data_IF_045104499574
#
_entry.id   IF_045104499574
#
_cell.length_a   1.000
_cell.length_b   1.000
_cell.length_c   1.000
_cell.angle_alpha   90.00
_cell.angle_beta   90.00
_cell.angle_gamma   90.00
#
_symmetry.space_group_name_H-M   'P 1'
#
loop_
_entity.id
_entity.type
_entity.pdbx_description
1 polymer ?
#
# COMPACT_ATOMS: atom_id res chain seq x y z
N UNK A 1 18.39 23.41 -8.21
CA UNK A 1 18.11 22.62 -7.23
C UNK A 1 18.13 21.98 -6.44
N UNK A 2 19.13 21.79 -5.30
CA UNK A 2 19.77 20.53 -4.42
C UNK A 2 18.98 19.60 -4.42
N UNK A 3 19.10 18.34 -5.80
CA UNK A 3 18.39 16.94 -5.27
C UNK A 3 18.13 16.40 -3.83
N UNK A 4 16.90 16.67 -2.76
CA UNK A 4 17.04 15.91 -1.76
C UNK A 4 17.31 14.34 -1.83
N UNK A 5 18.04 13.61 -1.34
CA UNK A 5 19.07 12.47 -0.87
C UNK A 5 17.28 11.63 -0.59
N UNK A 6 16.99 11.06 -0.61
CA UNK A 6 15.80 9.62 -0.43
C UNK A 6 16.58 9.43 1.17
N UNK A 7 15.75 9.32 1.94
CA UNK A 7 16.14 8.62 3.67
C UNK A 7 15.46 6.83 3.27
N UNK A 8 14.63 6.77 2.54
CA UNK A 8 14.30 5.49 2.53
C UNK A 8 15.24 4.69 2.18
N UNK A 9 15.11 2.89 2.44
CA UNK A 9 15.72 2.31 2.53
C UNK A 9 14.54 1.42 1.83
N UNK A 10 15.38 0.64 0.13
CA UNK A 10 14.56 0.27 -0.52
C UNK A 10 15.79 -1.31 -1.50
N UNK A 11 14.72 -1.88 -2.14
CA UNK A 11 15.44 -2.76 -2.81
C UNK A 11 15.18 -2.93 -4.19
N UNK A 12 15.61 -3.03 -5.49
CA UNK A 12 15.53 -3.15 -6.06
C UNK A 12 15.89 -4.56 -6.74
N UNK A 13 15.03 -5.20 -7.67
CA UNK A 13 15.02 -6.08 -8.72
C UNK A 13 14.57 -6.10 -9.89
N UNK A 14 15.40 -6.70 -10.81
CA UNK A 14 15.34 -7.18 -12.08
C UNK A 14 15.45 -6.15 -13.12
N UNK A 15 14.90 -5.77 -14.80
CA UNK A 15 15.50 -4.47 -15.45
C UNK A 15 13.82 -4.40 -16.04
N UNK A 16 14.02 -3.35 -16.57
CA UNK A 16 12.87 -2.57 -17.65
C UNK A 16 12.04 -1.94 -16.76
N UNK A 17 11.01 -1.46 -17.28
CA UNK A 17 10.08 -0.43 -16.85
C UNK A 17 10.62 -0.29 -15.14
N UNK A 18 10.23 0.51 -14.78
CA UNK A 18 10.22 0.94 -12.97
C UNK A 18 8.88 0.90 -12.49
N UNK A 19 8.94 -0.28 -11.76
CA UNK A 19 7.23 -0.54 -10.79
C UNK A 19 7.31 -0.34 -9.78
N UNK A 20 6.95 0.60 -8.79
CA UNK A 20 7.30 0.41 -7.36
C UNK A 20 6.29 0.20 -6.67
N UNK A 21 6.15 -1.13 -6.02
CA UNK A 21 5.66 -1.56 -5.19
C UNK A 21 5.33 -0.97 -3.17
N UNK A 22 4.32 -0.29 -3.01
CA UNK A 22 4.72 -0.07 -2.02
C UNK A 22 3.52 -0.61 -0.61
N UNK A 23 4.17 -1.07 0.05
CA UNK A 23 3.30 -1.69 1.27
C UNK A 23 2.45 -0.26 2.31
N UNK A 24 1.37 -1.06 2.97
CA UNK A 24 0.66 -0.16 3.86
C UNK A 24 1.10 -0.39 5.25
N UNK A 25 0.00 -0.99 6.46
CA UNK A 25 -0.08 -0.28 7.87
C UNK A 25 0.41 -1.54 8.38
N UNK A 26 1.24 -1.58 9.02
CA UNK A 26 1.72 -2.83 9.96
C UNK A 26 2.79 -4.00 9.26
N UNK A 27 3.12 -3.30 8.18
CA UNK A 27 3.81 -4.28 6.94
C UNK A 27 5.38 -3.27 6.59
N UNK A 28 5.84 -4.01 5.83
CA UNK A 28 7.12 -3.52 5.04
C UNK A 28 7.17 -3.84 3.74
N UNK A 29 8.75 -3.60 3.09
CA UNK A 29 8.56 -4.01 1.77
C UNK A 29 8.43 -6.31 1.20
N UNK A 30 8.87 -6.78 2.16
CA UNK A 30 8.88 -7.85 2.36
C UNK A 30 6.88 -8.55 2.35
N UNK A 31 6.17 -8.10 2.14
CA UNK A 31 4.90 -8.81 1.85
C UNK A 31 5.00 -8.90 0.33
N UNK A 32 5.58 -7.89 -0.83
CA UNK A 32 5.80 -8.16 -1.80
C UNK A 32 6.47 -9.49 -2.39
N UNK A 33 7.17 -10.07 -1.56
CA UNK A 33 8.14 -11.15 -1.68
C UNK A 33 8.03 -11.98 -2.94
N UNK A 34 6.44 -12.67 -2.97
CA UNK A 34 5.83 -13.18 -3.69
C UNK A 34 5.86 -12.73 -5.62
N UNK A 35 5.13 -11.32 -5.17
CA UNK A 35 4.97 -10.42 -6.38
C UNK A 35 6.78 -10.20 -7.25
N UNK A 36 7.89 -9.70 -6.23
CA UNK A 36 9.53 -9.81 -6.83
C UNK A 36 9.90 -10.83 -7.55
N UNK A 37 9.57 -12.29 -6.69
CA UNK A 37 9.98 -13.18 -7.20
C UNK A 37 9.17 -13.21 -8.38
N UNK A 38 7.94 -12.88 -8.37
CA UNK A 38 7.51 -13.16 -10.41
C UNK A 38 7.97 -12.24 -11.08
N UNK A 39 8.00 -10.79 -10.80
CA UNK A 39 8.10 -9.53 -11.45
C UNK A 39 9.30 -9.17 -12.16
N UNK A 40 10.52 -9.76 -11.19
CA UNK A 40 11.56 -9.19 -11.24
C UNK A 40 12.38 -10.08 -12.32
N UNK A 41 11.59 -10.87 -13.84
CA UNK A 41 12.18 -11.47 -14.76
C UNK A 41 11.52 -10.55 -15.82
N UNK A 42 10.62 -9.78 -15.49
CA UNK A 42 9.55 -8.75 -16.69
C UNK A 42 10.06 -7.29 -16.38
N UNK A 43 10.32 -6.57 -15.11
CA UNK A 43 10.25 -5.49 -15.24
C UNK A 43 11.23 -4.80 -13.65
N UNK A 44 11.75 -3.59 -13.99
CA UNK A 44 12.51 -3.46 -12.87
C UNK A 44 11.94 -3.15 -11.41
N UNK A 45 11.83 -3.97 -10.65
CA UNK A 45 10.63 -3.84 -9.24
C UNK A 45 11.61 -2.98 -8.09
N UNK A 46 10.79 -2.32 -7.80
CA UNK A 46 11.83 -1.40 -6.79
C UNK A 46 10.48 -1.35 -5.34
N UNK A 47 11.27 -1.89 -4.54
CA UNK A 47 10.20 -2.04 -3.01
C UNK A 47 10.89 -0.91 -1.92
N UNK A 48 10.07 0.15 -1.89
CA UNK A 48 10.42 0.74 -0.39
C UNK A 48 9.81 -0.01 1.18
N UNK A 49 10.92 0.41 1.83
CA UNK A 49 10.11 0.57 3.49
C UNK A 49 10.12 1.77 3.73
N UNK A 50 8.89 2.26 4.01
CA UNK A 50 8.30 3.29 4.21
C UNK A 50 8.71 4.19 5.36
N UNK A 51 8.71 5.57 5.68
CA UNK A 51 9.66 6.03 6.73
C UNK A 51 9.52 5.49 8.34
N UNK A 52 10.05 5.42 9.03
CA UNK A 52 9.75 4.31 10.45
C UNK A 52 9.38 2.67 10.35
N UNK A 53 9.68 2.14 9.09
CA UNK A 53 9.79 0.56 8.76
C UNK A 53 10.92 0.48 8.67
N UNK A 54 11.44 -0.58 9.49
CA UNK A 54 12.85 -1.42 9.41
C UNK A 54 13.80 -0.28 9.09
N UNK A 55 14.65 -0.26 8.29
CA UNK A 55 15.74 0.47 7.78
C UNK A 55 15.56 2.14 7.80
N UNK A 56 14.27 2.30 7.52
CA UNK A 56 13.79 3.68 7.08
C UNK A 56 13.32 4.39 8.14
N UNK A 57 14.35 5.84 8.86
CA UNK A 57 14.34 6.07 10.17
C UNK A 57 12.55 7.27 9.92
N UNK A 58 11.67 7.22 11.20
CA UNK A 58 10.76 7.82 11.05
C UNK A 58 11.18 9.61 11.02
N UNK A 59 10.79 10.12 9.99
CA UNK A 59 11.39 11.43 10.03
C UNK A 59 10.82 12.71 10.39
N UNK A 60 9.27 12.54 10.69
CA UNK A 60 8.45 13.41 11.05
C UNK A 60 7.98 12.56 12.30
N UNK A 61 7.38 13.62 13.48
CA UNK A 61 7.09 13.48 14.62
C UNK A 61 5.80 12.70 14.22
N UNK A 62 5.16 11.97 15.14
CA UNK A 62 4.17 10.86 14.95
C UNK A 62 2.64 11.68 14.67
N UNK A 63 2.48 13.17 14.94
CA UNK A 63 1.17 13.42 14.88
C UNK A 63 1.26 14.56 13.94
N UNK A 64 2.41 14.74 13.40
CA UNK A 64 2.80 15.33 11.95
C UNK A 64 3.01 14.93 10.21
N UNK A 65 3.33 13.57 11.00
CA UNK A 65 3.37 12.57 9.57
C UNK A 65 1.85 12.50 8.54
N UNK A 66 2.24 12.72 7.40
CA UNK A 66 1.17 12.83 6.43
C UNK A 66 1.19 12.03 5.40
N UNK A 67 0.16 11.73 4.64
CA UNK A 67 0.53 10.75 4.11
C UNK A 67 1.04 11.16 2.26
N UNK A 68 1.14 12.48 2.63
CA UNK A 68 1.81 13.30 1.47
C UNK A 68 2.96 13.48 1.72
N UNK A 69 3.52 13.61 2.52
CA UNK A 69 5.26 13.67 3.26
C UNK A 69 5.81 12.05 2.88
N UNK A 70 5.12 11.09 3.07
CA UNK A 70 4.90 9.40 2.42
C UNK A 70 5.31 9.71 0.92
N UNK A 71 4.26 10.58 0.20
CA UNK A 71 4.37 10.35 -1.24
C UNK A 71 5.79 10.94 -2.19
N UNK A 72 6.25 12.08 -1.06
CA UNK A 72 7.32 12.75 -1.00
C UNK A 72 8.53 12.22 -1.16
N UNK A 73 8.77 10.70 -0.09
CA UNK A 73 9.61 10.36 -0.06
C UNK A 73 10.12 9.68 -0.98
N UNK A 74 8.68 8.90 -1.94
CA UNK A 74 9.19 8.38 -2.79
C UNK A 74 9.46 9.01 -4.38
N UNK A 75 8.82 10.06 -4.11
CA UNK A 75 9.26 11.38 -5.21
C UNK A 75 10.76 11.45 -5.18
N UNK A 76 11.50 11.18 -3.93
CA UNK A 76 12.85 11.43 -3.55
C UNK A 76 13.73 10.72 -4.17
N UNK A 77 13.01 9.32 -3.87
CA UNK A 77 13.64 7.97 -4.28
C UNK A 77 13.43 7.71 -5.34
N UNK A 78 12.62 8.37 -6.44
CA UNK A 78 12.64 8.04 -8.05
C UNK A 78 13.30 9.08 -8.70
N UNK A 79 14.04 10.05 -7.76
CA UNK A 79 14.60 11.27 -8.53
C UNK A 79 16.25 10.57 -7.86
N UNK A 80 16.43 10.24 -7.08
CA UNK A 80 17.66 10.04 -6.46
C UNK A 80 18.55 8.53 -7.51
N UNK A 81 17.20 7.50 -8.28
CA UNK A 81 17.22 6.73 -9.02
C UNK A 81 17.66 7.28 -10.69
N UNK A 82 17.20 8.42 -10.78
CA UNK A 82 17.44 8.91 -11.84
C UNK A 82 16.19 8.84 -12.85
N UNK A 83 14.78 8.24 -11.96
CA UNK A 83 13.32 7.52 -12.88
C UNK A 83 13.02 8.43 -12.70
N UNK A 84 12.61 9.13 -14.32
CA UNK A 84 11.36 10.02 -14.94
C UNK A 84 9.81 9.35 -15.02
N UNK A 85 9.69 8.30 -15.20
CA UNK A 85 8.54 7.73 -15.64
C UNK A 85 8.45 6.38 -14.93
N UNK A 86 7.33 5.77 -14.15
CA UNK A 86 7.48 4.75 -13.47
C UNK A 86 5.93 4.22 -13.27
N UNK A 87 5.40 2.69 -13.16
CA UNK A 87 4.03 2.62 -12.44
C UNK A 87 4.01 2.55 -11.22
N UNK A 88 3.11 3.10 -10.25
CA UNK A 88 3.09 2.95 -8.75
C UNK A 88 1.89 1.95 -8.73
N UNK A 89 2.13 1.13 -7.73
CA UNK A 89 0.85 0.76 -6.84
C UNK A 89 1.03 -0.07 -5.07
N UNK A 90 0.10 0.43 -4.68
CA UNK A 90 -0.03 1.06 -3.24
C UNK A 90 -0.84 -0.81 -2.92
N UNK A 91 -0.44 -1.21 -1.90
CA UNK A 91 -1.49 -2.08 -0.94
C UNK A 91 -2.15 -1.07 0.50
N UNK A 92 -3.48 -1.26 0.32
CA UNK A 92 -3.75 -0.87 1.77
C UNK A 92 -3.33 0.92 1.85
N UNK A 93 -2.74 1.58 2.82
CA UNK A 93 -2.05 2.68 2.96
C UNK A 93 -1.07 3.12 1.70
N UNK A 94 -0.30 2.40 1.42
CA UNK A 94 0.77 2.24 0.33
C UNK A 94 -0.84 2.70 -0.99
N UNK A 95 -1.70 2.82 -1.18
CA UNK A 95 -2.51 3.27 -2.08
C UNK A 95 -3.28 4.78 -2.07
N UNK A 96 -3.41 4.51 -0.97
CA UNK A 96 -3.40 6.50 -0.25
C UNK A 96 -2.63 7.09 -0.87
N UNK A 97 -0.74 6.69 -0.40
CA UNK A 97 0.36 7.42 -1.04
C UNK A 97 0.27 7.12 -2.24
N UNK A 98 0.26 6.27 -2.94
CA UNK A 98 -0.07 6.39 -4.42
C UNK A 98 -1.14 7.54 -4.99
N UNK A 99 -2.15 7.25 -4.71
CA UNK A 99 -3.04 8.64 -4.84
C UNK A 99 -2.42 10.13 -4.36
N UNK A 100 -1.95 10.28 -3.46
CA UNK A 100 -1.12 11.72 -3.12
C UNK A 100 -0.19 11.97 -4.50
N UNK A 101 0.85 10.47 -4.46
CA UNK A 101 1.61 11.13 -5.52
C UNK A 101 0.98 11.29 -6.94
N UNK A 102 -0.13 10.55 -7.26
CA UNK A 102 -0.69 10.37 -8.56
C UNK A 102 -1.18 12.28 -8.77
N UNK A 103 -1.34 12.85 -7.18
CA UNK A 103 -2.49 13.78 -7.33
C UNK A 103 -1.24 15.21 -7.44
N UNK A 104 0.15 14.54 -6.87
CA UNK A 104 1.31 16.00 -6.96
C UNK A 104 2.34 15.59 -8.21
N UNK A 105 2.62 14.83 -8.55
CA UNK A 105 3.13 14.23 -9.29
C UNK A 105 3.41 13.72 -10.34
N UNK A 106 1.85 13.81 -11.21
CA UNK A 106 1.25 13.11 -12.76
C UNK A 106 2.31 12.83 -13.51
N UNK A 107 2.90 13.53 -13.38
CA UNK A 107 4.00 13.28 -15.18
C UNK A 107 5.27 11.91 -14.63
N UNK A 108 5.37 11.81 -13.61
CA UNK A 108 5.92 10.52 -12.85
C UNK A 108 5.37 9.14 -13.35
N UNK A 109 4.36 9.53 -13.49
CA UNK A 109 3.40 7.56 -13.62
C UNK A 109 3.08 7.77 -15.20
N UNK A 110 3.55 6.40 -15.89
CA UNK A 110 2.86 5.76 -16.92
C UNK A 110 1.69 5.24 -16.40
N UNK A 111 1.18 4.79 -15.21
CA UNK A 111 -0.30 4.02 -14.59
C UNK A 111 0.00 4.10 -12.79
N UNK A 112 -1.13 4.27 -12.69
CA UNK A 112 -1.07 3.67 -11.03
C UNK A 112 -1.85 2.47 -10.59
N UNK A 113 -1.93 1.99 -9.52
CA UNK A 113 -2.64 0.90 -9.02
C UNK A 113 -2.91 1.12 -7.15
N UNK A 114 -4.08 0.80 -7.19
CA UNK A 114 -4.80 0.53 -5.88
C UNK A 114 -5.01 -1.24 -5.62
N UNK A 115 -4.22 -1.74 -4.51
CA UNK A 115 -4.39 -3.13 -4.15
C UNK A 115 -4.88 -3.53 -2.88
N UNK A 116 -5.98 -3.80 -2.69
CA UNK A 116 -6.68 -3.73 -1.73
C UNK A 116 -7.19 -2.17 -0.46
N UNK A 117 -7.35 -1.39 -1.70
CA UNK A 117 -7.13 -0.01 -1.12
C UNK A 117 -8.18 0.85 -1.35
N UNK A 118 -8.73 2.35 -1.18
CA UNK A 118 -9.96 2.90 -1.51
C UNK A 118 -9.38 4.29 -1.67
N UNK A 119 -9.77 5.18 -2.44
CA UNK A 119 -9.81 6.76 -2.63
C UNK A 119 -10.24 7.73 -2.58
N UNK A 120 -11.35 6.77 -0.76
CA UNK A 120 -12.31 7.53 -0.03
C UNK A 120 -11.04 7.64 1.24
N UNK A 121 -11.75 9.15 1.87
CA UNK A 121 -11.16 9.34 3.47
C UNK A 121 -11.89 8.62 4.24
N UNK A 122 -11.02 8.71 5.20
CA UNK A 122 -12.06 7.73 6.35
C UNK A 122 -13.35 8.76 7.42
N UNK A 123 -14.36 7.81 7.09
CA UNK A 123 -15.61 8.41 7.70
C UNK A 123 -15.08 8.37 9.34
N UNK A 124 -16.37 9.02 9.92
CA UNK A 124 -16.40 9.41 11.29
C UNK A 124 -15.80 7.92 12.46
N UNK A 125 -16.12 7.26 11.96
CA UNK A 125 -16.27 5.99 12.53
C UNK A 125 -15.66 5.12 12.31
N UNK A 126 -14.45 5.14 11.01
CA UNK A 126 -13.28 4.78 10.75
C UNK A 126 -12.01 5.43 11.49
N UNK A 127 -11.86 6.67 11.72
CA UNK A 127 -11.40 7.89 12.52
C UNK A 127 -11.37 7.21 13.70
N UNK A 128 -12.51 7.58 14.22
CA UNK A 128 -12.71 6.73 16.06
C UNK A 128 -12.04 5.77 16.26
N UNK A 129 -12.03 4.40 15.26
CA UNK A 129 -11.48 3.10 15.52
C UNK A 129 -10.10 3.46 15.60
N UNK A 130 -9.55 4.41 14.18
CA UNK A 130 -7.71 4.71 14.70
C UNK A 130 -7.77 5.18 15.55
N UNK A 131 -8.55 6.02 16.00
CA UNK A 131 -8.05 7.22 17.70
C UNK A 131 -7.85 5.89 18.76
N UNK A 132 -8.81 4.89 18.66
CA UNK A 132 -8.15 3.99 19.51
C UNK A 132 -7.62 3.35 19.59
N UNK A 133 -7.35 2.69 18.42
CA UNK A 133 -6.17 1.96 17.99
C UNK A 133 -4.90 2.80 18.31
N UNK A 134 -4.53 3.80 18.11
CA UNK A 134 -3.58 4.29 18.65
C UNK A 134 -3.28 4.48 20.15
N UNK A 135 -4.55 4.76 21.05
CA UNK A 135 -4.59 4.43 22.25
C UNK A 135 -4.33 3.07 23.00
N UNK A 136 -4.79 1.90 22.41
CA UNK A 136 -4.57 0.80 22.12
C UNK A 136 -2.87 0.17 21.91
N UNK A 137 -2.67 0.73 21.03
CA UNK A 137 -0.85 0.83 20.76
C UNK A 137 0.07 1.79 21.74
N UNK A 138 -0.44 2.77 22.49
CA UNK A 138 0.27 3.34 23.29
C UNK A 138 0.46 2.50 24.60
N UNK A 139 -1.16 2.22 25.17
CA UNK A 139 -0.98 1.49 26.30
C UNK A 139 -0.35 -0.01 26.27
N UNK A 140 -0.54 -0.85 25.55
CA UNK A 140 -0.31 -2.26 25.48
C UNK A 140 0.72 -3.03 24.25
N UNK A 141 1.04 -1.75 23.32
CA UNK A 141 1.98 -1.69 22.49
C UNK A 141 1.67 -2.32 20.87
N UNK A 142 2.82 -1.69 20.13
CA UNK A 142 2.19 -2.16 18.93
C UNK A 142 1.68 -3.79 18.41
N UNK A 143 2.70 -4.55 18.97
CA UNK A 143 2.62 -5.95 18.81
C UNK A 143 1.44 -6.66 19.41
N UNK A 144 1.09 -5.95 20.88
CA UNK A 144 -0.07 -6.58 21.15
C UNK A 144 -1.19 -6.37 20.01
N UNK A 145 -1.58 -5.23 20.01
CA UNK A 145 -2.44 -4.40 18.94
C UNK A 145 -2.67 -5.08 17.69
N UNK A 146 -1.18 -5.02 17.02
CA UNK A 146 -1.34 -5.99 15.55
C UNK A 146 -1.76 -7.83 15.53
N UNK A 147 -1.11 -8.43 16.31
CA UNK A 147 -1.18 -9.66 17.11
C UNK A 147 -3.34 -9.62 16.76
N UNK A 148 -3.70 -9.30 17.54
CA UNK A 148 -5.24 -9.27 17.34
C UNK A 148 -6.09 -8.61 15.83
N UNK A 149 -5.35 -7.61 15.09
CA UNK A 149 -6.00 -7.34 14.13
C UNK A 149 -5.57 -7.64 12.65
N UNK A 150 -4.07 -8.29 12.37
CA UNK A 150 -3.36 -9.39 11.43
C UNK A 150 -4.41 -10.46 10.80
N UNK A 151 -5.23 -11.00 12.29
CA UNK A 151 -6.01 -12.62 11.24
C UNK A 151 -7.26 -12.23 10.83
N UNK A 152 -7.55 -10.58 11.08
CA UNK A 152 -9.16 -10.08 10.61
C UNK A 152 -8.86 -9.52 8.99
N UNK A 153 -7.56 -9.94 8.43
CA UNK A 153 -7.03 -8.82 7.31
C UNK A 153 -7.28 -10.22 6.06
N UNK A 154 -7.25 -11.30 6.83
CA UNK A 154 -7.43 -12.47 5.70
C UNK A 154 -8.72 -13.30 5.17
N UNK A 155 -8.79 -13.73 4.23
CA UNK A 155 -9.97 -14.38 4.13
C UNK A 155 -10.32 -15.42 4.93
N UNK A 156 -11.55 -16.18 4.74
CA UNK A 156 -11.73 -17.03 6.45
C UNK A 156 -11.16 -18.90 5.42
N UNK A 157 -10.58 -19.03 4.21
CA UNK A 157 -10.66 -20.41 3.61
C UNK A 157 -8.89 -20.34 3.84
N UNK A 158 -8.29 -18.86 4.11
CA UNK A 158 -7.06 -19.02 3.79
C UNK A 158 -6.25 -18.90 5.31
N UNK A 159 -7.05 -18.27 6.20
CA UNK A 159 -6.43 -18.41 7.53
C UNK A 159 -6.89 -20.06 8.35
N UNK A 160 -7.51 -21.00 8.00
CA UNK A 160 -7.97 -21.93 7.66
C UNK A 160 -6.63 -23.10 7.35
N UNK A 161 -6.61 -22.51 6.23
CA UNK A 161 -5.91 -23.77 5.36
C UNK A 161 -4.47 -23.17 5.34
N UNK A 162 -3.60 -22.16 5.34
CA UNK A 162 -1.95 -21.04 5.53
C UNK A 162 -2.16 -20.24 7.47
N UNK A 163 -2.68 -20.94 8.50
CA UNK A 163 -2.65 -20.48 9.60
C UNK A 163 -1.08 -19.97 9.63
N UNK A 164 -0.04 -20.79 9.38
CA UNK A 164 1.43 -20.51 9.49
C UNK A 164 1.49 -19.17 8.94
N UNK A 165 1.38 -18.81 7.59
CA UNK A 165 1.91 -17.46 6.93
C UNK A 165 0.96 -16.19 7.56
N UNK A 166 -0.21 -16.62 8.42
CA UNK A 166 -0.73 -15.42 9.51
C UNK A 166 0.12 -15.41 10.67
N UNK A 167 0.40 -16.37 11.06
CA UNK A 167 1.15 -16.19 12.44
C UNK A 167 3.24 -15.62 11.63
N UNK A 168 3.35 -16.02 10.78
CA UNK A 168 4.46 -15.41 10.06
C UNK A 168 4.88 -13.83 10.05
N UNK A 169 3.44 -13.43 9.59
CA UNK A 169 2.98 -12.02 9.26
C UNK A 169 3.05 -11.17 11.02
N UNK A 170 2.87 -11.89 11.73
CA UNK A 170 2.25 -11.59 13.37
C UNK A 170 3.56 -11.60 13.93
N UNK A 171 4.34 -12.22 13.91
CA UNK A 171 5.73 -12.72 14.43
C UNK A 171 6.47 -11.03 13.96
N UNK A 172 6.74 -10.81 12.36
CA UNK A 172 6.99 -9.81 11.68
C UNK A 172 6.72 -8.46 12.37
N UNK A 173 5.24 -8.49 13.09
CA UNK A 173 5.15 -7.13 13.34
C UNK A 173 5.82 -6.91 14.63
N UNK A 174 6.42 -7.56 15.30
CA UNK A 174 7.32 -7.22 16.45
C UNK A 174 8.34 -6.38 16.34
N UNK A 175 8.19 -6.29 14.81
CA UNK A 175 9.56 -5.19 14.24
C UNK A 175 9.00 -3.82 14.37
N UNK A 176 7.84 -3.54 14.33
CA UNK A 176 7.43 -2.09 14.14
C UNK A 176 7.39 -1.44 15.68
N UNK A 177 7.86 0.13 15.68
CA UNK A 177 7.85 0.54 16.87
C UNK A 177 6.14 0.95 16.82
N UNK A 178 5.96 1.54 18.12
CA UNK A 178 4.47 1.48 18.62
C UNK A 178 4.40 2.97 18.14
N UNK A 179 5.57 4.17 18.00
CA UNK A 179 5.77 6.09 17.48
C UNK A 179 4.86 5.62 16.15
N UNK A 180 5.68 4.41 14.87
CA UNK A 180 5.53 4.61 13.98
C UNK A 180 3.86 4.14 13.35
N UNK A 181 3.58 3.17 14.48
CA UNK A 181 2.88 2.62 14.07
C UNK A 181 1.23 3.93 14.47
N UNK A 182 1.23 4.64 15.14
CA UNK A 182 1.36 6.08 15.47
C UNK A 182 0.86 6.49 14.86
N UNK A 183 1.76 7.06 14.45
CA UNK A 183 1.86 8.47 13.02
C UNK A 183 1.19 7.86 11.65
N UNK A 184 1.79 6.76 11.79
CA UNK A 184 0.99 5.73 10.28
C UNK A 184 -0.92 6.18 10.82
N UNK A 185 -1.49 5.54 11.94
CA UNK A 185 -2.65 5.83 12.00
C UNK A 185 -3.45 7.31 12.04
N UNK A 186 -2.28 8.17 12.55
CA UNK A 186 -2.45 9.98 12.57
C UNK A 186 -2.88 10.30 11.15
N UNK A 187 -1.95 9.80 9.98
CA UNK A 187 -2.01 10.28 8.65
C UNK A 187 -2.66 9.53 7.70
N UNK A 188 -3.21 8.66 8.33
CA UNK A 188 -4.55 7.88 7.36
C UNK A 188 -6.12 8.62 8.16
N UNK A 189 -6.42 9.41 9.45
CA UNK A 189 -7.16 10.07 9.62
C UNK A 189 -7.04 11.30 8.85
N UNK A 190 -5.96 11.72 8.45
CA UNK A 190 -6.12 13.01 8.43
C UNK A 190 -6.02 13.47 6.95
N UNK A 191 -5.96 12.35 6.64
CA UNK A 191 -5.52 12.47 4.50
C UNK A 191 -7.41 12.73 3.93
N UNK A 192 -7.15 13.53 2.93
CA UNK A 192 -8.34 14.07 2.15
C UNK A 192 -8.80 12.82 1.39
N UNK A 193 -10.07 12.97 0.90
CA UNK A 193 -10.53 12.04 -0.26
C UNK A 193 -9.82 12.56 -1.56
N UNK A 194 -9.94 11.50 -1.75
CA UNK A 194 -9.06 11.66 -3.39
C UNK A 194 -9.80 10.85 -4.72
N UNK A 195 -10.99 10.36 -4.20
CA UNK A 195 -11.66 9.92 -5.34
C UNK A 195 -12.26 10.74 -6.41
N UNK A 196 -11.57 12.14 -6.86
CA UNK A 196 -11.62 13.05 -7.41
C UNK A 196 -10.29 12.31 -8.76
N UNK A 197 -9.60 11.98 -8.11
CA UNK A 197 -8.20 11.49 -8.83
C UNK A 197 -8.57 10.18 -9.85
N UNK A 198 -9.65 9.39 -9.71
CA UNK A 198 -9.68 8.28 -10.14
C UNK A 198 -10.78 8.78 -11.36
N UNK A 199 -11.64 9.87 -10.96
CA UNK A 199 -12.29 10.13 -12.27
C UNK A 199 -11.64 11.25 -13.23
N UNK A 200 -10.27 11.83 -12.69
CA UNK A 200 -10.01 13.52 -13.82
C UNK A 200 -8.85 12.93 -14.17
N UNK A 201 -8.02 11.47 -14.14
CA UNK A 201 -6.70 10.97 -14.51
C UNK A 201 -7.21 10.60 -16.06
N UNK A 202 -6.36 10.62 -16.57
CA UNK A 202 -6.17 10.17 -17.94
C UNK A 202 -4.92 8.88 -18.07
N UNK A 203 -4.54 8.62 -16.94
CA UNK A 203 -3.49 7.88 -16.36
C UNK A 203 -4.28 6.33 -16.56
N UNK A 204 -3.57 5.03 -17.02
CA UNK A 204 -4.49 3.89 -16.87
C UNK A 204 -4.05 3.06 -15.15
N UNK A 205 -5.16 3.21 -14.92
CA UNK A 205 -5.46 2.54 -13.29
C UNK A 205 -5.78 1.34 -13.21
N UNK A 206 -4.82 0.77 -12.14
CA UNK A 206 -5.42 -0.84 -11.94
C UNK A 206 -6.35 -0.84 -10.45
N UNK A 207 -6.84 -1.71 -10.14
CA UNK A 207 -7.89 -2.04 -8.45
C UNK A 207 -8.13 -3.44 -8.61
N UNK A 208 -7.19 -3.38 -7.43
CA UNK A 208 -7.55 -5.07 -6.92
C UNK A 208 -8.56 -5.57 -6.08
N UNK A 209 -9.19 -5.95 -5.79
CA UNK A 209 -9.97 -5.87 -4.45
C UNK A 209 -10.51 -7.73 -4.00
N UNK A 210 -10.90 -7.65 -2.92
CA UNK A 210 -11.41 -8.82 -2.30
C UNK A 210 -12.80 -8.88 -2.11
N UNK A 211 -12.98 -10.30 -1.88
CA UNK A 211 -14.91 -9.96 -1.61
C UNK A 211 -15.12 -10.24 -0.08
N UNK A 212 -13.89 -10.45 0.95
CA UNK A 212 -13.84 -10.38 1.89
C UNK A 212 -12.98 -9.52 2.94
N UNK A 213 -12.85 -8.38 1.54
CA UNK A 213 -11.49 -7.30 2.36
C UNK A 213 -12.52 -6.35 3.42
N UNK A 214 -12.61 -6.20 4.82
CA UNK A 214 -12.94 -5.85 6.03
C UNK A 214 -12.27 -4.29 5.74
N UNK A 215 -11.36 -3.92 5.10
CA UNK A 215 -10.52 -2.69 5.75
C UNK A 215 -10.95 -1.79 4.46
N UNK A 216 -10.86 -2.39 2.94
CA UNK A 216 -11.42 -2.13 1.82
C UNK A 216 -13.06 -2.75 1.15
N UNK A 217 -14.00 -2.10 1.84
CA UNK A 217 -14.77 -3.03 1.53
C UNK A 217 -15.32 -2.93 0.07
N UNK A 218 -15.82 -4.36 -0.80
CA UNK A 218 -15.82 -4.44 -2.09
C UNK A 218 -16.83 -3.66 -2.39
N UNK A 219 -17.75 -3.30 -2.24
CA UNK A 219 -18.94 -2.41 -2.42
C UNK A 219 -18.55 -0.71 -2.73
N UNK A 220 -17.55 -0.33 -1.73
CA UNK A 220 -16.58 0.77 -2.00
C UNK A 220 -15.74 0.85 -3.85
N UNK A 221 -15.49 -0.31 -3.46
CA UNK A 221 -14.37 -0.50 -4.76
C UNK A 221 -14.84 -0.70 -5.97
N UNK A 222 -15.80 -1.37 -6.02
CA UNK A 222 -17.10 -1.06 -7.00
C UNK A 222 -17.44 0.23 -7.67
N UNK A 223 -17.64 1.18 -6.54
CA UNK A 223 -18.57 2.30 -7.34
C UNK A 223 -17.23 3.17 -7.49
N UNK A 224 -15.73 3.17 -6.79
CA UNK A 224 -14.77 3.72 -7.16
C UNK A 224 -14.31 3.54 -8.51
N UNK A 225 -14.60 2.01 -9.01
CA UNK A 225 -13.89 1.40 -10.18
C UNK A 225 -14.90 2.16 -11.11
N UNK A 226 -16.22 2.56 -11.00
CA UNK A 226 -17.27 3.32 -11.80
C UNK A 226 -16.59 4.51 -12.24
N UNK A 227 -15.95 5.47 -11.22
CA UNK A 227 -15.41 7.01 -10.97
C UNK A 227 -14.45 7.01 -12.35
N UNK A 228 -13.76 5.69 -12.74
CA UNK A 228 -12.36 5.64 -14.01
C UNK A 228 -12.73 5.05 -15.01
N UNK A 229 -12.11 5.48 -16.25
CA UNK A 229 -12.52 4.92 -17.37
C UNK A 229 -11.36 3.46 -17.38
N UNK A 230 -10.75 2.99 -16.26
CA UNK A 230 -9.80 1.67 -16.31
C UNK A 230 -10.78 0.58 -16.75
N UNK A 231 -10.11 0.22 -17.31
CA UNK A 231 -10.57 -1.89 -17.64
C UNK A 231 -9.56 -2.39 -16.86
N UNK A 232 -9.10 -2.16 -16.11
CA UNK A 232 -7.87 -2.99 -15.15
C UNK A 232 -9.24 -3.21 -13.43
N UNK A 233 -9.77 -3.68 -13.36
CA UNK A 233 -10.61 -3.85 -12.39
C UNK A 233 -10.63 -5.04 -12.02
N UNK A 234 -10.46 -6.02 -10.93
CA UNK A 234 -10.18 -7.20 -10.72
C UNK A 234 -10.96 -7.55 -9.14
N UNK A 235 -11.68 -8.59 -9.26
CA UNK A 235 -12.06 -8.78 -8.36
C UNK A 235 -11.58 -10.63 -7.93
N UNK A 236 -11.27 -10.77 -6.43
CA UNK A 236 -10.88 -11.78 -5.72
C UNK A 236 -11.77 -12.28 -4.65
N UNK A 237 -12.51 -13.54 -5.19
CA UNK A 237 -13.52 -14.26 -4.86
C UNK A 237 -13.19 -14.88 -3.30
N UNK A 238 -13.65 -14.73 -2.32
CA UNK A 238 -12.93 -15.32 -0.75
C UNK A 238 -11.79 -14.83 -0.75
N UNK A 239 -11.05 -13.73 -0.93
CA UNK A 239 -10.14 -13.12 -0.67
C UNK A 239 -10.15 -11.97 0.59
N UNK A 240 -9.38 -11.91 1.69
CA UNK A 240 -9.59 -10.57 2.19
C UNK A 240 -8.33 -9.65 2.09
N UNK A 241 -7.84 -8.79 3.03
CA UNK A 241 -7.01 -7.35 2.70
C UNK A 241 -5.62 -8.08 2.04
N UNK A 242 -5.55 -9.08 2.19
CA UNK A 242 -3.99 -9.80 1.87
C UNK A 242 -4.01 -10.61 0.70
N UNK A 243 -4.76 -10.20 -0.76
CA UNK A 243 -4.62 -11.01 -1.82
C UNK A 243 -3.39 -11.01 -2.36
N UNK A 244 -2.26 -10.28 -2.40
CA UNK A 244 -1.13 -10.89 -2.44
C UNK A 244 -0.33 -11.89 -2.28
N UNK A 245 -0.54 -12.39 -0.80
CA UNK A 245 -0.47 -13.73 -0.36
C UNK A 245 -1.64 -15.43 -0.58
N UNK A 246 -2.91 -14.39 -0.31
CA UNK A 246 -3.60 -15.20 -0.87
C UNK A 246 -4.50 -15.95 -1.83
N UNK A 247 -4.00 -14.54 -3.07
CA UNK A 247 -4.55 -15.25 -4.47
C UNK A 247 -3.06 -14.56 -5.22
N UNK A 248 -2.16 -15.08 -4.69
CA UNK A 248 -0.81 -14.57 -5.19
C UNK A 248 -0.39 -14.70 -7.02
N UNK A 249 -0.97 -15.43 -7.11
CA UNK A 249 -1.34 -15.96 -8.96
C UNK A 249 -2.15 -14.84 -9.66
N UNK A 250 -2.88 -14.92 -8.98
CA UNK A 250 -4.26 -14.08 -9.77
C UNK A 250 -3.06 -12.63 -10.07
N UNK A 251 -3.22 -12.11 -8.67
CA UNK A 251 -2.22 -11.00 -8.33
C UNK A 251 -1.17 -11.03 -9.48
N UNK A 252 -0.58 -11.64 -9.14
CA UNK A 252 0.44 -11.58 -10.07
C UNK A 252 0.72 -11.94 -11.70
N UNK A 253 -0.88 -12.06 -12.39
CA UNK A 253 -0.89 -11.82 -13.69
C UNK A 253 -1.37 -10.78 -14.03
N UNK A 254 -2.38 -10.10 -12.77
CA UNK A 254 -3.14 -9.00 -13.19
C UNK A 254 -1.88 -7.81 -12.92
N UNK A 255 -1.36 -7.90 -12.22
CA UNK A 255 0.16 -7.00 -12.64
C UNK A 255 0.84 -6.71 -13.67
N UNK A 256 1.46 -8.00 -14.05
CA UNK A 256 1.93 -8.34 -15.40
C UNK A 256 0.98 -7.87 -16.26
N UNK A 257 -0.16 -8.21 -16.78
CA UNK A 257 -0.95 -7.58 -17.51
C UNK A 257 -1.28 -6.17 -17.92
N UNK A 258 -1.13 -5.88 -16.69
CA UNK A 258 -1.42 -3.92 -16.27
C UNK A 258 0.23 -3.53 -16.64
N UNK A 259 0.99 -3.71 -16.29
CA UNK A 259 2.35 -3.40 -16.69
C UNK A 259 2.65 -3.68 -18.45
N UNK A 260 1.99 -4.52 -19.01
CA UNK A 260 2.14 -5.09 -20.50
C UNK A 260 1.36 -4.12 -21.53
N UNK A 261 0.80 -3.69 -20.88
CA UNK A 261 -0.68 -2.97 -21.75
C UNK A 261 -0.58 -1.45 -21.55
N UNK A 262 0.35 -0.85 -20.70
CA UNK A 262 0.04 0.38 -21.16
C UNK A 262 1.53 1.21 -20.91
#
# INVERSE_FOLDING_TARGET
MVQRKSNLHYNIYGKGIPVILVHGFGEDGSIWDNQVNFLKDYCKVIIPDLQGTRSSPLMEDKNTLTIEHMANDVKDLLDQENITQCILLGHSMGGYITLAFAEKYPNYLKGFGLIHSTAYADNEAKKVNRARGIEIIAEYGGYSFLKNTIPNLFGEVFKEGFSDAVDELIEKSKLFSNTSLQAYYHAMMVRPDRAFILKESQLPILIIAGTEDVAAPIDDLHEQAKLSATKYFHVLDGVGHMGMWEATKQVNEFILNFIENI
#
